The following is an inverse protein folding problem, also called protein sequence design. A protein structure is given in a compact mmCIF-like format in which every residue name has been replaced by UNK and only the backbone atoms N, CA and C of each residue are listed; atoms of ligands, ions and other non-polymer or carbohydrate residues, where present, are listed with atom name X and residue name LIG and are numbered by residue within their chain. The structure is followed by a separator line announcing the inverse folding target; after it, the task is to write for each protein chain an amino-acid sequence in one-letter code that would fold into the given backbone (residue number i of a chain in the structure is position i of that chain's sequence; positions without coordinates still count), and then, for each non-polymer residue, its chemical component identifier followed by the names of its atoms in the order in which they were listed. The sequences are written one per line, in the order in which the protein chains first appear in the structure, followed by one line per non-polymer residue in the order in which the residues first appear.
data_IF_819025310366
#
_entry.id   IF_819025310366
#
_cell.length_a   1.000
_cell.length_b   1.000
_cell.length_c   1.000
_cell.angle_alpha   90.00
_cell.angle_beta   90.00
_cell.angle_gamma   90.00
#
_symmetry.space_group_name_H-M   'P 1'
#
loop_
_entity.id
_entity.type
_entity.pdbx_description
1 polymer ?
#
# COMPACT_ATOMS: atom_id res chain seq x y z
N UNK A 1 -26.12 1.57 1.68
CA UNK A 1 -25.41 2.47 1.44
C UNK A 1 -23.58 1.87 1.38
N UNK A 2 -23.03 1.64 0.34
CA UNK A 2 -22.02 1.13 0.55
C UNK A 2 -20.78 2.20 1.26
N UNK A 3 -20.29 1.48 2.37
CA UNK A 3 -19.26 2.19 3.30
C UNK A 3 -17.84 2.39 2.56
N UNK A 4 -17.93 3.01 1.75
CA UNK A 4 -16.41 3.43 0.56
C UNK A 4 -15.39 4.06 1.58
N UNK A 5 -14.12 3.29 2.04
CA UNK A 5 -13.29 3.82 2.10
C UNK A 5 -12.63 4.78 1.38
N UNK A 6 -12.20 5.77 1.87
CA UNK A 6 -11.28 6.88 0.41
C UNK A 6 -9.78 6.62 1.03
N UNK A 7 -9.59 5.42 -0.16
CA UNK A 7 -8.03 5.04 0.01
C UNK A 7 -7.79 5.67 -1.33
N UNK A 8 -6.41 6.47 -0.61
CA UNK A 8 -5.55 7.09 -1.66
C UNK A 8 -5.15 5.84 -2.56
N UNK A 9 -4.86 6.13 -4.11
CA UNK A 9 -4.67 5.46 -5.17
C UNK A 9 -3.20 5.79 -5.08
N UNK A 10 -2.37 4.67 -5.32
CA UNK A 10 -0.51 4.53 -4.96
C UNK A 10 -0.47 3.48 -6.32
N UNK A 11 0.42 4.14 -7.50
CA UNK A 11 0.38 2.59 -8.68
C UNK A 11 2.05 2.03 -8.07
N UNK A 12 1.59 0.73 -8.63
CA UNK A 12 2.93 -0.29 -8.44
C UNK A 12 3.98 0.40 -9.12
N UNK A 13 5.37 0.43 -7.98
CA UNK A 13 6.85 1.26 -8.64
C UNK A 13 7.25 -0.20 -9.78
N UNK A 14 7.12 -1.25 -9.77
CA UNK A 14 7.47 -2.30 -11.21
C UNK A 14 7.07 -3.23 -10.66
N UNK A 15 6.55 -3.80 -11.87
CA UNK A 15 6.56 -5.88 -11.96
C UNK A 15 6.64 -6.39 -10.19
N UNK A 16 5.82 -6.74 -9.99
CA UNK A 16 5.74 -7.86 -8.61
C UNK A 16 5.53 -7.04 -7.02
N UNK A 17 5.34 -5.34 -7.36
CA UNK A 17 5.18 -4.78 -6.60
C UNK A 17 3.82 -4.16 -6.24
N UNK A 18 2.65 -5.20 -6.80
CA UNK A 18 1.40 -5.23 -6.34
C UNK A 18 0.79 -5.44 -5.15
N UNK A 19 1.27 -6.12 -3.91
CA UNK A 19 1.46 -6.01 -2.73
C UNK A 19 1.66 -5.06 -1.81
N UNK A 20 3.24 -4.25 -2.08
CA UNK A 20 3.68 -3.55 -1.45
C UNK A 20 2.44 -2.17 -1.91
N UNK A 21 1.93 -2.19 -3.29
CA UNK A 21 1.38 -0.81 -3.19
C UNK A 21 -0.07 -0.65 -2.67
N UNK A 22 -0.63 -1.73 -2.62
CA UNK A 22 -1.80 -2.31 -1.92
C UNK A 22 -1.45 -2.10 -0.45
N UNK A 23 -0.63 -2.09 0.45
CA UNK A 23 -0.21 -2.41 1.70
C UNK A 23 0.07 -0.61 1.65
N UNK A 24 1.09 -0.13 0.69
CA UNK A 24 0.96 1.14 1.08
C UNK A 24 -0.07 2.29 0.82
N UNK A 25 -1.30 1.88 0.25
CA UNK A 25 -2.63 2.46 0.10
C UNK A 25 -3.23 2.88 1.32
N UNK A 26 -3.22 1.49 1.99
CA UNK A 26 -4.14 0.84 2.82
C UNK A 26 -3.15 1.79 4.18
N UNK A 27 -2.24 1.91 4.01
CA UNK A 27 -1.57 2.61 5.19
C UNK A 27 -1.62 3.84 5.50
N UNK A 28 -1.58 4.49 3.99
CA UNK A 28 -1.88 6.23 3.68
C UNK A 28 -2.95 6.24 4.08
N UNK A 29 -4.12 5.71 3.67
CA UNK A 29 -5.57 6.19 4.60
C UNK A 29 -5.64 5.73 5.99
N UNK A 30 -4.89 4.90 7.05
CA UNK A 30 -4.32 5.01 8.53
C UNK A 30 -3.57 6.11 8.80
N UNK A 31 -3.02 7.05 7.31
CA UNK A 31 -2.13 8.03 8.38
C UNK A 31 -0.55 7.79 8.22
N UNK A 32 -0.56 6.57 8.06
CA UNK A 32 0.86 5.91 8.26
C UNK A 32 1.80 6.09 7.06
N UNK A 33 2.97 6.75 7.02
CA UNK A 33 3.62 6.77 5.78
C UNK A 33 5.19 5.91 5.27
N UNK A 34 4.64 5.29 4.59
CA UNK A 34 5.53 4.12 4.06
C UNK A 34 5.96 3.78 2.41
N UNK A 35 7.28 3.22 2.14
CA UNK A 35 7.48 3.40 0.73
C UNK A 35 7.45 1.81 0.29
N UNK A 36 6.78 1.75 -1.04
CA UNK A 36 6.68 0.37 -1.42
C UNK A 36 8.55 -0.37 -1.36
N UNK A 37 9.56 0.21 -1.34
CA UNK A 37 10.49 -0.09 -1.93
C UNK A 37 11.19 -0.28 -0.24
N UNK A 38 10.42 -0.37 1.08
CA UNK A 38 10.76 -0.96 2.54
C UNK A 38 9.61 -1.89 1.92
N UNK A 39 8.27 -1.67 2.35
CA UNK A 39 7.47 -3.27 2.19
C UNK A 39 7.52 -4.04 1.49
N UNK A 40 8.03 -3.92 0.29
CA UNK A 40 8.82 -4.81 -0.76
C UNK A 40 9.76 -5.77 -0.08
N UNK A 41 10.68 -5.37 0.96
CA UNK A 41 11.68 -5.50 1.39
C UNK A 41 11.32 -6.64 3.34
N UNK A 42 10.36 -6.56 3.29
CA UNK A 42 9.90 -6.81 4.91
C UNK A 42 9.80 -8.48 4.18
N UNK A 43 10.68 -9.09 5.01
CA UNK A 43 10.01 -10.45 4.92
C UNK A 43 9.05 -11.34 5.90
N UNK A 44 8.07 -11.20 5.24
CA UNK A 44 6.35 -11.92 6.19
C UNK A 44 6.83 -12.71 6.89
N UNK A 45 7.25 -12.59 7.83
CA UNK A 45 7.56 -14.07 8.76
C UNK A 45 6.51 -14.82 9.49
#
# INVERSE_FOLDING_TARGET
MSNVLSVPHRPQLADGYCLPACVQMVLSHLGIERDQTKLGKEKTR
#
